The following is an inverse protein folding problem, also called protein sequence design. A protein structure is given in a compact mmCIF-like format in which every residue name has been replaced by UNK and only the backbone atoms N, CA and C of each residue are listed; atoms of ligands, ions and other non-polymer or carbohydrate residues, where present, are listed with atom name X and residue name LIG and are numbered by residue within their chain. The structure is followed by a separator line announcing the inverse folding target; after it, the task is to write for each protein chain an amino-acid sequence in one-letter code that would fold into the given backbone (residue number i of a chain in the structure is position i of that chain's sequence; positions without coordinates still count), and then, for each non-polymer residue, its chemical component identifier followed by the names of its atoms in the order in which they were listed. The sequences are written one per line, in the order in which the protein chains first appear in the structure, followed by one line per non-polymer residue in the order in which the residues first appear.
data_IF_447174746740
#
_entry.id   IF_447174746740
#
_cell.length_a   1.000
_cell.length_b   1.000
_cell.length_c   1.000
_cell.angle_alpha   90.00
_cell.angle_beta   90.00
_cell.angle_gamma   90.00
#
_symmetry.space_group_name_H-M   'P 1'
#
loop_
_entity.id
_entity.type
_entity.pdbx_description
1 polymer ?
#
# COMPACT_ATOMS: atom_id res chain seq x y z
N UNK A 1 4.20 -46.59 13.93
CA UNK A 1 3.54 -45.23 14.04
C UNK A 1 3.88 -44.78 12.23
N UNK A 2 2.31 -44.51 11.92
CA UNK A 2 2.37 -43.36 10.66
C UNK A 2 2.86 -42.21 10.64
N UNK A 3 3.31 -42.02 8.84
CA UNK A 3 3.91 -40.73 8.79
C UNK A 3 2.62 -39.87 8.42
N UNK A 4 2.50 -38.42 9.40
CA UNK A 4 1.85 -37.92 8.73
C UNK A 4 1.94 -37.25 7.36
N UNK A 5 0.63 -37.44 6.62
CA UNK A 5 0.74 -36.83 5.17
C UNK A 5 1.01 -35.58 5.36
N UNK A 6 1.62 -34.85 4.49
CA UNK A 6 1.41 -33.01 4.28
C UNK A 6 0.72 -33.31 3.11
N UNK A 7 -0.80 -32.90 3.38
CA UNK A 7 -1.51 -32.13 2.38
C UNK A 7 -0.97 -31.17 1.78
N UNK A 8 -0.81 -31.68 0.01
CA UNK A 8 -0.30 -30.77 -1.12
C UNK A 8 -1.53 -29.72 -1.47
N UNK A 9 -1.34 -28.50 -0.92
CA UNK A 9 -2.45 -27.60 -1.41
C UNK A 9 -2.07 -27.17 -2.71
N UNK A 10 -3.24 -28.28 -3.68
CA UNK A 10 -3.08 -28.03 -4.97
C UNK A 10 -4.16 -26.44 -5.59
N UNK A 11 -2.43 -25.67 -6.26
CA UNK A 11 -3.35 -24.53 -6.47
C UNK A 11 -3.66 -23.90 -7.96
N UNK A 12 -4.50 -25.33 -8.65
CA UNK A 12 -4.86 -25.83 -10.07
C UNK A 12 -6.31 -25.42 -9.79
N UNK A 13 -6.96 -23.83 -9.60
CA UNK A 13 -8.12 -23.94 -10.65
C UNK A 13 -8.32 -22.62 -10.37
N UNK A 14 -7.59 -21.38 -11.25
CA UNK A 14 -8.10 -20.06 -11.87
C UNK A 14 -8.96 -20.20 -12.82
N UNK A 15 -10.20 -20.49 -12.58
CA UNK A 15 -10.72 -20.92 -13.37
C UNK A 15 -11.27 -19.16 -13.84
N UNK A 16 -10.76 -19.32 -15.72
CA UNK A 16 -11.14 -17.56 -16.21
C UNK A 16 -12.21 -17.76 -16.84
N UNK A 17 -13.59 -17.70 -16.14
CA UNK A 17 -14.57 -16.98 -16.73
C UNK A 17 -14.76 -15.79 -16.73
N UNK A 18 -14.52 -14.93 -17.98
CA UNK A 18 -14.46 -13.72 -18.93
C UNK A 18 -16.35 -13.51 -18.87
N UNK A 19 -17.08 -12.71 -17.88
CA UNK A 19 -18.03 -12.43 -17.96
C UNK A 19 -18.56 -10.95 -17.70
N UNK A 20 -18.48 -9.90 -18.58
CA UNK A 20 -18.77 -9.02 -18.57
C UNK A 20 -20.03 -8.28 -17.80
N UNK A 21 -20.29 -7.96 -16.41
CA UNK A 21 -20.94 -7.04 -15.80
C UNK A 21 -20.65 -6.38 -15.12
N UNK A 22 -21.09 -4.76 -14.58
CA UNK A 22 -20.23 -3.71 -14.35
C UNK A 22 -20.65 -4.53 -12.72
N UNK A 23 -19.91 -4.96 -11.89
CA UNK A 23 -19.94 -4.85 -10.55
C UNK A 23 -19.44 -3.66 -10.47
N UNK A 24 -20.83 -3.25 -9.34
CA UNK A 24 -20.68 -1.88 -8.54
C UNK A 24 -19.48 -1.86 -7.74
N UNK A 25 -18.37 -1.20 -7.50
CA UNK A 25 -17.02 -1.07 -6.65
C UNK A 25 -17.58 -1.08 -5.48
N UNK A 26 -17.46 -2.56 -4.35
CA UNK A 26 -18.02 -2.84 -2.98
C UNK A 26 -16.63 -1.99 -2.01
N UNK A 27 -16.68 -0.71 -1.48
CA UNK A 27 -15.53 -0.44 -0.58
C UNK A 27 -15.23 -1.68 -0.27
N UNK A 28 -14.11 -2.26 -0.25
CA UNK A 28 -13.50 -3.27 0.72
C UNK A 28 -13.24 -2.54 2.19
N UNK A 29 -14.09 -3.16 2.93
CA UNK A 29 -14.02 -3.32 3.93
C UNK A 29 -13.30 -3.38 5.10
N UNK A 30 -12.15 -1.94 5.88
CA UNK A 30 -11.44 -2.09 6.20
C UNK A 30 -11.17 -2.90 7.11
N UNK A 31 -10.53 -4.57 6.68
CA UNK A 31 -9.88 -4.63 7.84
C UNK A 31 -8.92 -4.40 9.38
N UNK A 32 -9.25 -4.44 10.54
CA UNK A 32 -8.26 -4.12 11.55
C UNK A 32 -6.86 -4.35 11.91
N UNK A 33 -6.58 -5.54 11.31
CA UNK A 33 -5.29 -5.97 11.29
C UNK A 33 -4.96 -5.24 10.04
N UNK A 34 -5.09 -4.01 9.26
CA UNK A 34 -4.27 -3.26 8.25
C UNK A 34 -3.63 -2.86 8.67
N UNK A 35 -1.97 -3.24 9.41
CA UNK A 35 -1.18 -1.72 9.65
C UNK A 35 -0.74 -0.41 8.90
N UNK A 36 -1.67 0.50 8.79
CA UNK A 36 -1.65 1.46 8.22
C UNK A 36 -0.37 2.70 8.94
N UNK A 37 0.89 3.01 8.15
CA UNK A 37 1.53 3.91 8.92
C UNK A 37 0.65 5.38 7.77
N UNK A 38 0.80 6.35 8.34
CA UNK A 38 0.24 7.37 7.67
C UNK A 38 2.06 8.23 7.30
N UNK A 39 1.90 8.51 6.24
CA UNK A 39 3.34 8.76 5.56
C UNK A 39 3.30 10.38 4.46
N UNK A 40 2.74 11.32 5.22
CA UNK A 40 2.07 12.21 4.65
C UNK A 40 3.55 13.03 4.00
N UNK A 41 4.79 13.49 4.73
CA UNK A 41 5.67 13.63 4.64
C UNK A 41 6.61 13.42 3.44
N UNK A 42 6.70 11.78 3.63
CA UNK A 42 7.63 11.29 2.59
C UNK A 42 6.91 11.46 1.26
N UNK A 43 5.60 10.88 1.25
CA UNK A 43 4.53 10.90 0.15
C UNK A 43 4.25 12.73 -0.52
N UNK A 44 4.36 13.40 0.31
CA UNK A 44 4.36 14.89 -0.40
C UNK A 44 5.72 15.11 -0.79
N UNK A 45 6.90 14.99 -0.27
CA UNK A 45 8.62 15.23 -0.55
C UNK A 45 8.39 14.00 -1.87
N UNK A 46 8.16 12.63 -1.79
CA UNK A 46 8.21 12.12 -3.21
C UNK A 46 7.66 12.72 -4.42
N UNK A 47 5.99 13.45 -4.22
CA UNK A 47 5.25 13.45 -5.16
C UNK A 47 5.67 15.44 -5.58
N UNK A 48 6.54 16.24 -4.78
CA UNK A 48 6.98 17.18 -5.50
C UNK A 48 7.92 17.15 -6.22
N UNK A 49 9.04 15.83 -5.59
CA UNK A 49 10.60 15.64 -6.61
C UNK A 49 10.04 14.67 -7.65
N UNK A 50 8.93 13.99 -7.85
CA UNK A 50 8.57 13.00 -9.46
C UNK A 50 9.37 12.45 -8.88
N UNK A 51 9.65 11.30 -7.76
CA UNK A 51 10.34 10.47 -7.61
C UNK A 51 9.65 8.95 -7.53
N UNK A 52 10.06 8.09 -8.07
CA UNK A 52 9.05 6.51 -8.24
C UNK A 52 8.96 6.71 -7.09
N UNK A 53 7.72 5.72 -6.93
CA UNK A 53 6.88 5.48 -5.50
C UNK A 53 7.91 4.22 -5.31
N UNK A 54 8.50 3.16 -6.20
CA UNK A 54 9.71 2.20 -5.55
C UNK A 54 10.77 2.81 -5.30
N UNK A 55 11.23 3.78 -5.81
CA UNK A 55 12.71 4.32 -4.99
C UNK A 55 12.30 5.05 -3.62
N UNK A 56 11.36 6.11 -3.48
CA UNK A 56 11.06 6.27 -2.08
C UNK A 56 10.59 4.95 -1.44
N UNK A 57 9.88 4.06 -1.50
CA UNK A 57 9.85 3.25 -0.87
C UNK A 57 10.65 1.99 -0.07
N UNK A 58 11.65 2.39 -1.19
CA UNK A 58 13.24 1.80 -0.74
C UNK A 58 14.12 2.78 -0.03
N UNK A 59 14.18 3.53 -0.45
CA UNK A 59 14.45 4.99 0.63
C UNK A 59 14.08 4.78 2.21
N UNK A 60 12.77 4.86 2.45
CA UNK A 60 12.03 5.19 3.54
C UNK A 60 12.29 3.75 3.93
N UNK A 61 12.68 2.26 3.69
CA UNK A 61 12.52 1.05 4.58
C UNK A 61 13.66 1.01 4.97
N UNK A 62 14.81 1.32 4.32
CA UNK A 62 16.42 1.33 4.84
C UNK A 62 16.55 2.42 5.53
N UNK A 63 15.46 3.52 5.28
CA UNK A 63 16.31 4.41 6.49
C UNK A 63 15.49 3.85 8.09
N UNK A 64 14.65 3.16 7.90
CA UNK A 64 13.52 2.85 8.99
C UNK A 64 14.40 1.57 9.72
N UNK A 65 15.15 0.88 8.70
CA UNK A 65 16.42 -0.24 9.50
C UNK A 65 17.25 0.43 9.79
N UNK A 66 18.00 1.45 9.50
CA UNK A 66 19.47 2.09 10.32
C UNK A 66 18.72 2.18 11.16
N UNK A 67 17.87 3.26 11.62
CA UNK A 67 17.07 3.69 12.54
C UNK A 67 16.45 2.32 13.29
N UNK A 68 16.62 1.35 13.38
CA UNK A 68 15.96 0.07 13.94
C UNK A 68 14.32 0.12 14.41
N UNK A 69 14.13 0.97 13.57
CA UNK A 69 12.27 0.29 13.91
C UNK A 69 11.73 -0.60 12.58
N UNK A 70 12.24 -1.07 12.04
CA UNK A 70 12.40 -2.32 10.88
C UNK A 70 13.44 -2.86 11.54
N UNK A 71 12.99 -4.38 12.14
CA UNK A 71 14.10 -5.46 12.19
C UNK A 71 13.85 -6.71 11.06
N UNK A 72 14.61 -7.41 10.83
CA UNK A 72 14.79 -8.65 10.09
C UNK A 72 13.62 -9.28 10.72
N UNK A 73 13.00 -9.11 11.57
CA UNK A 73 12.21 -10.22 12.18
C UNK A 73 10.79 -10.23 12.29
N UNK A 74 10.48 -8.51 12.53
CA UNK A 74 9.36 -7.36 12.23
C UNK A 74 9.28 -6.59 10.87
N UNK A 75 8.49 -7.29 9.88
CA UNK A 75 8.21 -6.41 8.96
C UNK A 75 6.84 -5.71 8.96
N UNK A 76 5.99 -5.72 9.65
CA UNK A 76 4.85 -4.68 9.76
C UNK A 76 5.04 -3.56 9.69
N UNK A 77 6.17 -2.60 9.79
CA UNK A 77 6.58 -1.34 9.73
C UNK A 77 7.55 -1.35 7.97
N UNK A 78 7.84 -2.32 7.77
CA UNK A 78 8.30 -2.09 5.94
C UNK A 78 6.86 -1.09 4.74
N UNK A 79 7.97 -0.70 4.36
CA UNK A 79 6.98 0.74 3.43
C UNK A 79 7.39 0.24 2.36
N UNK A 80 6.03 -0.20 1.79
CA UNK A 80 5.75 -0.72 0.28
C UNK A 80 5.68 0.18 -0.85
N UNK A 81 5.69 0.16 -2.15
CA UNK A 81 5.54 1.06 -3.40
C UNK A 81 3.98 1.32 -2.56
N UNK A 82 2.82 0.63 -2.59
CA UNK A 82 1.23 0.48 -2.73
C UNK A 82 1.32 1.45 -1.16
N UNK A 83 2.05 1.40 -0.06
CA UNK A 83 1.99 2.51 1.36
C UNK A 83 2.24 3.66 0.62
N UNK A 84 3.19 4.38 -0.21
CA UNK A 84 3.63 5.10 -0.94
C UNK A 84 2.33 5.55 -2.07
N UNK A 85 2.18 5.12 -2.72
CA UNK A 85 1.27 5.35 -3.81
C UNK A 85 -0.65 5.75 -3.34
N UNK A 86 -0.27 5.07 -1.90
CA UNK A 86 -1.89 5.56 -1.46
C UNK A 86 -1.75 6.84 -1.14
N UNK A 87 -0.67 7.47 -0.10
CA UNK A 87 0.15 8.26 0.42
C UNK A 87 0.11 9.57 -0.56
N UNK A 88 0.77 9.43 -1.68
CA UNK A 88 0.39 10.33 -2.62
C UNK A 88 -0.83 10.44 -3.23
N UNK A 89 -1.62 9.29 -3.18
CA UNK A 89 -3.16 9.78 -4.24
C UNK A 89 -3.88 10.85 -2.41
N UNK A 90 -3.75 10.19 -1.74
CA UNK A 90 -4.52 11.36 -0.62
C UNK A 90 -4.09 12.79 -0.26
N UNK A 91 -2.83 13.19 -0.80
CA UNK A 91 -2.17 14.42 -0.78
C UNK A 91 -2.53 15.26 -2.36
N UNK A 92 -2.24 14.53 -3.08
CA UNK A 92 -2.88 14.75 -4.42
C UNK A 92 -4.87 15.73 -4.30
N UNK A 93 -5.21 14.49 -3.53
CA UNK A 93 -6.72 14.83 -3.05
C UNK A 93 -6.98 16.05 -2.38
N UNK A 94 -6.03 15.89 -1.75
CA UNK A 94 -5.79 17.31 -0.38
C UNK A 94 -5.45 18.43 -1.22
N UNK A 95 -4.67 18.62 -1.73
CA UNK A 95 -4.38 20.06 -2.43
C UNK A 95 -5.47 20.03 -3.49
N UNK A 96 -5.48 19.45 -4.54
CA UNK A 96 -7.40 19.74 -5.25
C UNK A 96 -8.45 20.52 -5.04
N UNK A 97 -8.78 19.61 -3.55
CA UNK A 97 -9.81 20.22 -2.35
C UNK A 97 -9.38 21.76 -2.02
N UNK A 98 -7.91 21.82 -1.36
CA UNK A 98 -7.70 23.21 -1.12
C UNK A 98 -7.26 24.14 -2.33
N UNK A 99 -7.04 23.79 -3.69
CA UNK A 99 -7.30 24.83 -5.03
C UNK A 99 -8.67 25.01 -4.85
N UNK A 100 -9.75 24.40 -4.92
CA UNK A 100 -11.15 24.08 -5.18
C UNK A 100 -11.70 25.32 -4.04
N UNK A 101 -11.22 25.27 -3.20
CA UNK A 101 -11.75 26.64 -2.08
C UNK A 101 -11.41 27.77 -2.32
N UNK A 102 -9.79 27.96 -2.56
CA UNK A 102 -9.30 29.37 -3.06
C UNK A 102 -9.88 29.94 -3.79
N UNK A 103 -10.74 28.99 -5.07
CA UNK A 103 -11.28 29.31 -6.27
C UNK A 103 -12.51 30.12 -6.34
N UNK A 104 -13.24 29.67 -4.99
CA UNK A 104 -14.85 29.77 -4.43
C UNK A 104 -14.75 31.25 -3.38
N UNK A 105 -13.56 31.48 -3.16
CA UNK A 105 -13.66 32.64 -1.85
C UNK A 105 -13.44 34.17 -2.96
#
# INVERSE_FOLDING_TARGET
MEPTQIEDFDSTEINRNEDSSDEEFQPVVKTPWQMRVKLTNTALTSDRFGVSDRATAAIASSLLQDFGIITETEHSNVIDKNKIRRGKKVIRTELQVQNQAELNT
#
